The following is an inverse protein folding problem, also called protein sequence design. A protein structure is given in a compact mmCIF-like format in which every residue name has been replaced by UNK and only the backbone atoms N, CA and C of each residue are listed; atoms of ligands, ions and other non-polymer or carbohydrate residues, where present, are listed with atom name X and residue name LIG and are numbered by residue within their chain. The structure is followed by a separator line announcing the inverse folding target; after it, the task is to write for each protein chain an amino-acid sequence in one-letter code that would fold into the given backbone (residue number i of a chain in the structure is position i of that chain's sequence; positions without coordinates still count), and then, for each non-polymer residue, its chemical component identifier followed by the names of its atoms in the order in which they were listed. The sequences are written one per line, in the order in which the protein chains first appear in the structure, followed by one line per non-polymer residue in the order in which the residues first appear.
data_IF_215680379786
#
_entry.id   IF_215680379786
#
_cell.length_a   1.000
_cell.length_b   1.000
_cell.length_c   1.000
_cell.angle_alpha   90.00
_cell.angle_beta   90.00
_cell.angle_gamma   90.00
#
_symmetry.space_group_name_H-M   'P 1'
#
loop_
_entity.id
_entity.type
_entity.pdbx_description
1 polymer ?
#
# COMPACT_ATOMS: atom_id res chain seq x y z
N UNK A 1 11.25 -24.92 20.10
CA UNK A 1 11.72 -23.57 20.55
C UNK A 1 10.46 -22.38 20.09
N UNK A 2 9.61 -22.50 20.71
CA UNK A 2 8.72 -21.40 20.57
C UNK A 2 8.94 -19.82 20.84
N UNK A 3 9.27 -19.76 19.14
CA UNK A 3 9.41 -18.03 19.02
C UNK A 3 8.24 -17.08 19.99
N UNK A 4 9.05 -16.02 20.52
CA UNK A 4 8.23 -15.51 21.46
C UNK A 4 7.35 -14.52 20.55
N UNK A 5 5.80 -14.20 20.93
CA UNK A 5 5.16 -13.13 20.70
C UNK A 5 5.59 -12.42 19.75
N UNK A 6 6.15 -11.31 21.02
CA UNK A 6 6.65 -10.44 20.13
C UNK A 6 7.59 -10.19 18.57
N UNK A 7 8.47 -11.46 18.27
CA UNK A 7 9.07 -11.77 17.25
C UNK A 7 8.24 -12.26 16.20
N UNK A 8 6.95 -13.06 16.68
CA UNK A 8 6.36 -13.23 15.28
C UNK A 8 5.31 -11.71 15.09
N UNK A 9 5.06 -10.67 15.83
CA UNK A 9 4.15 -9.72 15.49
C UNK A 9 5.25 -8.75 14.51
N UNK A 10 7.02 -9.09 15.04
CA UNK A 10 7.41 -8.23 14.39
C UNK A 10 7.30 -8.43 12.75
N UNK A 11 7.83 -9.67 12.61
CA UNK A 11 7.66 -10.29 11.16
C UNK A 11 6.38 -9.57 10.55
N UNK A 12 5.57 -10.06 11.09
CA UNK A 12 4.42 -9.88 10.20
C UNK A 12 4.52 -8.31 10.33
N UNK A 13 4.05 -7.80 10.88
CA UNK A 13 4.25 -6.23 10.81
C UNK A 13 5.32 -6.10 9.47
N UNK A 14 6.70 -6.36 9.62
CA UNK A 14 7.29 -6.58 8.34
C UNK A 14 6.74 -6.76 6.96
N UNK A 15 6.25 -7.80 6.64
CA UNK A 15 5.99 -8.61 5.84
C UNK A 15 4.55 -7.39 5.34
N UNK A 16 3.49 -6.74 6.10
CA UNK A 16 3.11 -6.35 6.05
C UNK A 16 3.51 -5.08 5.17
N UNK A 17 4.13 -4.10 6.07
CA UNK A 17 5.07 -3.32 5.06
C UNK A 17 5.46 -3.02 3.46
N UNK A 18 6.47 -4.77 3.88
CA UNK A 18 6.67 -5.04 2.70
C UNK A 18 5.83 -5.66 1.34
N UNK A 19 4.51 -5.58 1.58
CA UNK A 19 3.62 -5.74 0.50
C UNK A 19 3.05 -4.71 0.38
N UNK A 20 3.19 -3.06 0.92
CA UNK A 20 2.92 -1.90 0.83
C UNK A 20 3.74 -1.02 -0.10
N UNK A 21 5.15 -1.59 -0.17
CA UNK A 21 6.15 -0.93 -0.80
C UNK A 21 5.99 -1.29 -2.14
N UNK A 22 6.12 -3.09 -2.05
CA UNK A 22 5.87 -3.14 -3.31
C UNK A 22 4.34 -3.37 -4.29
N UNK A 23 3.75 -2.30 -3.44
CA UNK A 23 1.89 -2.25 -4.16
C UNK A 23 1.36 -3.83 -4.69
N UNK A 24 1.58 -4.88 -3.62
CA UNK A 24 1.28 -5.98 -3.82
C UNK A 24 -0.42 -5.89 -3.00
N UNK A 25 -1.25 -5.54 -3.26
CA UNK A 25 -2.63 -5.56 -2.48
C UNK A 25 -3.38 -6.75 -2.39
N UNK A 26 -2.67 -7.55 -3.09
CA UNK A 26 -3.73 -8.92 -3.00
C UNK A 26 -3.07 -9.70 -1.22
N UNK A 27 -1.48 -9.57 -1.37
CA UNK A 27 -0.57 -10.17 -0.26
C UNK A 27 -1.08 -9.11 1.03
N UNK A 28 -1.22 -7.94 0.66
CA UNK A 28 -1.33 -7.08 1.77
C UNK A 28 -2.89 -7.33 2.20
N UNK A 29 -3.62 -7.81 1.52
CA UNK A 29 -5.20 -7.97 2.31
C UNK A 29 -4.97 -9.49 2.46
N UNK A 30 -4.44 -10.13 2.54
CA UNK A 30 -4.09 -11.83 3.07
C UNK A 30 -4.02 -11.91 4.23
N UNK A 31 -3.06 -10.96 4.10
CA UNK A 31 -2.03 -10.63 6.12
C UNK A 31 -3.15 -10.09 6.59
N UNK A 32 -4.18 -9.36 6.38
CA UNK A 32 -5.12 -8.90 7.21
C UNK A 32 -6.09 -9.83 8.00
N UNK A 33 -7.07 -9.42 9.05
CA UNK A 33 -7.87 -10.39 9.45
C UNK A 33 -9.59 -10.11 8.30
N UNK A 34 -10.32 -10.72 8.60
CA UNK A 34 -11.73 -10.79 7.78
C UNK A 34 -12.28 -9.36 7.99
N UNK A 35 -12.25 -9.27 9.61
CA UNK A 35 -13.27 -8.18 10.35
C UNK A 35 -11.93 -6.93 10.70
N UNK A 36 -11.09 -6.79 9.91
CA UNK A 36 -10.51 -5.69 9.97
C UNK A 36 -10.66 -4.32 9.54
N UNK A 37 -10.59 -3.29 11.01
CA UNK A 37 -10.90 -1.78 10.67
C UNK A 37 -9.74 -0.96 10.66
N UNK A 38 -9.37 0.03 8.92
CA UNK A 38 -8.31 0.75 9.10
C UNK A 38 -9.13 2.14 8.48
N UNK A 39 -7.97 3.07 9.18
CA UNK A 39 -8.58 4.19 8.72
C UNK A 39 -7.31 4.80 8.45
N UNK A 40 -7.33 5.50 7.47
CA UNK A 40 -6.43 6.27 6.70
C UNK A 40 -6.48 7.79 6.86
N UNK A 41 -5.94 8.63 7.37
CA UNK A 41 -5.83 10.05 7.55
C UNK A 41 -6.90 10.70 8.14
N UNK A 42 -7.76 11.46 8.09
CA UNK A 42 -9.26 12.04 8.80
C UNK A 42 -10.53 10.94 7.78
N UNK A 43 -10.20 9.92 6.80
CA UNK A 43 -11.42 9.26 5.92
C UNK A 43 -11.65 8.33 7.44
N UNK A 44 -13.23 8.69 6.84
CA UNK A 44 -13.87 7.16 7.93
C UNK A 44 -13.27 5.88 7.72
N UNK A 45 -13.41 5.19 9.14
CA UNK A 45 -13.08 3.75 9.06
C UNK A 45 -13.37 2.81 7.90
N UNK A 46 -12.61 2.10 6.87
CA UNK A 46 -12.84 0.67 6.21
C UNK A 46 -12.92 -0.42 7.23
N UNK A 47 -14.09 -0.75 6.92
CA UNK A 47 -14.59 -1.64 7.46
C UNK A 47 -14.63 -2.97 6.66
N UNK A 48 -13.96 -4.54 6.82
CA UNK A 48 -13.41 -5.57 6.59
C UNK A 48 -12.42 -5.76 5.08
N UNK A 49 -12.23 -6.42 5.01
CA UNK A 49 -11.00 -6.62 3.84
C UNK A 49 -11.67 -6.35 2.54
N UNK A 50 -12.74 -6.01 2.07
CA UNK A 50 -13.23 -5.78 0.56
C UNK A 50 -12.95 -4.08 0.54
N UNK A 51 -13.54 -3.44 1.79
CA UNK A 51 -13.50 -2.22 1.55
C UNK A 51 -12.01 -1.65 2.31
N UNK A 52 -11.20 -2.35 2.69
CA UNK A 52 -9.78 -1.68 2.75
C UNK A 52 -9.11 -2.22 1.11
N UNK A 53 -9.60 -3.26 1.03
CA UNK A 53 -9.02 -3.56 -0.52
C UNK A 53 -9.51 -2.69 -1.85
N UNK A 54 -10.29 -1.92 -1.61
CA UNK A 54 -11.00 -0.36 -2.49
C UNK A 54 -10.31 0.60 -1.88
N UNK A 55 -10.29 0.79 -1.05
CA UNK A 55 -9.56 1.79 -0.50
C UNK A 55 -7.99 2.09 -0.86
N UNK A 56 -7.08 0.71 -0.78
CA UNK A 56 -6.04 0.78 -0.71
C UNK A 56 -5.70 0.36 -2.27
N UNK A 57 -6.34 -0.09 -3.01
CA UNK A 57 -6.39 0.01 -4.44
C UNK A 57 -6.42 1.45 -5.44
N UNK A 58 -7.21 2.55 -4.50
CA UNK A 58 -6.95 3.82 -4.79
C UNK A 58 -6.20 4.57 -4.34
N UNK A 59 -5.24 4.23 -3.32
CA UNK A 59 -4.22 4.86 -2.68
C UNK A 59 -3.20 4.38 -3.79
N UNK A 60 -2.75 3.03 -3.98
CA UNK A 60 -2.12 2.93 -5.37
C UNK A 60 -1.85 3.06 -6.73
N UNK A 61 -3.27 3.29 -6.60
CA UNK A 61 -3.42 3.97 -8.49
C UNK A 61 -3.33 5.71 -8.54
N UNK A 62 -3.33 6.00 -7.44
CA UNK A 62 -3.09 7.86 -6.84
C UNK A 62 -1.47 8.12 -6.66
N UNK A 63 -0.47 7.16 -6.27
CA UNK A 63 0.92 6.82 -6.34
C UNK A 63 1.43 6.97 -7.91
N UNK A 64 1.10 5.93 -8.22
CA UNK A 64 1.28 5.29 -9.69
C UNK A 64 1.05 6.41 -11.07
N UNK A 65 -0.23 6.92 -10.82
CA UNK A 65 0.09 8.17 -11.03
C UNK A 65 0.54 9.59 -11.09
N UNK A 66 0.63 9.60 -9.60
CA UNK A 66 1.92 10.55 -9.63
C UNK A 66 3.22 10.21 -10.11
N UNK A 67 3.45 9.40 -9.80
CA UNK A 67 4.99 8.36 -10.76
C UNK A 67 4.83 8.51 -11.78
N UNK A 68 3.94 8.37 -12.67
CA UNK A 68 3.71 8.86 -13.98
C UNK A 68 4.19 10.24 -14.65
N UNK A 69 3.55 11.18 -13.92
CA UNK A 69 3.64 12.57 -14.06
C UNK A 69 4.77 13.09 -13.70
N UNK A 70 5.53 12.94 -12.94
CA UNK A 70 6.92 12.81 -12.62
C UNK A 70 7.99 12.25 -13.55
N UNK A 71 7.86 11.18 -14.48
CA UNK A 71 8.67 10.63 -15.62
C UNK A 71 8.03 11.58 -16.49
N UNK A 72 7.25 11.60 -16.92
CA UNK A 72 6.27 12.30 -18.25
C UNK A 72 7.15 14.07 -18.09
N UNK A 73 6.81 14.44 -16.98
CA UNK A 73 7.26 15.82 -16.59
C UNK A 73 8.71 16.47 -16.92
N UNK A 74 9.68 15.03 -16.89
CA UNK A 74 11.28 14.74 -16.86
C UNK A 74 11.25 14.71 -18.45
N UNK A 75 10.66 13.36 -19.20
CA UNK A 75 10.96 13.66 -20.47
C UNK A 75 10.64 14.53 -21.68
N UNK A 76 9.15 15.24 -21.01
CA UNK A 76 9.20 16.73 -21.66
C UNK A 76 9.94 17.50 -21.50
N UNK A 77 11.03 17.43 -20.34
CA UNK A 77 12.02 19.10 -20.39
C UNK A 77 13.30 19.01 -21.22
N UNK A 78 13.35 17.31 -21.57
CA UNK A 78 14.82 16.84 -22.25
C UNK A 78 14.18 16.86 -23.93
N UNK A 79 13.51 17.50 -24.48
CA UNK A 79 12.75 17.46 -25.45
C UNK A 79 12.61 18.40 -26.45
N UNK A 80 13.28 20.09 -26.09
CA UNK A 80 13.62 21.11 -26.60
C UNK A 80 14.74 21.97 -27.24
N UNK A 81 15.36 20.76 -27.53
CA UNK A 81 17.13 21.40 -27.81
C UNK A 81 16.71 20.17 -29.43
N UNK A 82 16.54 20.69 -30.53
CA UNK A 82 16.30 20.70 -32.13
C UNK A 82 15.84 22.01 -32.76
#
# INVERSE_FOLDING_TARGET
MPLREEDGMKHWFSDLYTHIDAMRLEDFVAGLTPDVEVVVGTNPAMKGREQVKAGIRQLFSAIDGIQFSLRDSIAMRLRQSC
#
